data_IF_834289208295
#
_entry.id   IF_834289208295
#
_cell.length_a   1.000
_cell.length_b   1.000
_cell.length_c   1.000
_cell.angle_alpha   90.00
_cell.angle_beta   90.00
_cell.angle_gamma   90.00
#
_symmetry.space_group_name_H-M   'P 1'
#
loop_
_entity.id
_entity.type
_entity.pdbx_description
1 polymer ?
#
# COMPACT_ATOMS: atom_id res chain seq x y z
N UNK A 1 24.60 -21.60 20.75
CA UNK A 1 23.03 -21.16 20.64
C UNK A 1 22.99 -20.02 21.16
N UNK A 2 22.53 -19.06 20.45
CA UNK A 2 22.25 -17.41 21.14
C UNK A 2 20.88 -17.07 20.74
N UNK A 3 20.26 -17.36 21.73
CA UNK A 3 18.83 -17.17 21.62
C UNK A 3 18.22 -16.34 22.12
N UNK A 4 17.48 -15.47 21.26
CA UNK A 4 16.93 -13.88 21.49
C UNK A 4 15.32 -14.26 21.32
N UNK A 5 14.28 -12.85 22.30
CA UNK A 5 13.78 -13.04 22.58
C UNK A 5 12.71 -12.00 21.23
N UNK A 6 12.02 -12.36 21.00
CA UNK A 6 10.73 -11.59 19.89
C UNK A 6 9.91 -10.91 20.20
N UNK A 7 9.62 -9.48 20.62
CA UNK A 7 8.42 -8.71 21.27
C UNK A 7 7.52 -8.28 20.51
N UNK A 8 6.55 -8.01 21.09
CA UNK A 8 5.19 -7.23 20.16
C UNK A 8 5.56 -6.19 20.10
N UNK A 9 5.36 -5.40 18.76
CA UNK A 9 5.78 -3.93 18.60
C UNK A 9 5.03 -3.54 19.18
N UNK A 10 5.28 -1.79 18.94
CA UNK A 10 4.45 -0.74 19.57
C UNK A 10 2.90 -1.02 18.82
N UNK A 11 1.98 -1.18 19.21
CA UNK A 11 0.48 -1.34 18.75
C UNK A 11 -0.26 0.05 18.91
N UNK A 12 0.29 0.90 18.82
CA UNK A 12 -0.28 2.57 18.71
C UNK A 12 -1.10 2.52 20.15
N UNK A 13 -0.66 2.62 21.29
CA UNK A 13 -1.38 2.64 22.41
C UNK A 13 -2.14 1.55 22.99
N UNK A 14 -2.67 0.48 21.77
CA UNK A 14 -3.17 -0.68 22.73
C UNK A 14 -2.51 -1.36 23.79
N UNK A 15 -3.46 -1.73 25.30
CA UNK A 15 -2.64 -2.71 25.87
C UNK A 15 -3.59 -3.91 26.22
N UNK A 16 -3.49 -5.22 26.47
CA UNK A 16 -3.79 -6.23 26.31
C UNK A 16 -5.00 -6.48 25.77
N UNK A 17 -4.02 -6.99 24.45
CA UNK A 17 -4.62 -7.07 23.16
C UNK A 17 -4.84 -8.66 22.93
N UNK A 18 -6.21 -9.41 22.78
CA UNK A 18 -6.03 -10.75 22.73
C UNK A 18 -5.50 -11.24 21.62
N UNK A 19 -4.47 -12.23 21.83
CA UNK A 19 -4.18 -12.94 20.48
C UNK A 19 -4.99 -14.51 19.92
N UNK A 20 -5.34 -13.74 18.63
CA UNK A 20 -6.71 -14.83 18.17
C UNK A 20 -6.23 -15.70 17.32
N UNK A 21 -5.05 -15.94 16.50
CA UNK A 21 -4.25 -17.36 16.32
C UNK A 21 -2.39 -16.89 16.87
N UNK A 22 -2.05 -18.80 16.64
CA UNK A 22 -0.24 -18.81 16.47
C UNK A 22 -0.30 -19.17 15.39
N UNK A 23 0.83 -18.63 14.45
CA UNK A 23 0.65 -18.85 12.93
C UNK A 23 2.53 -19.75 12.77
N UNK A 24 2.83 -20.51 13.50
CA UNK A 24 3.71 -20.51 13.86
C UNK A 24 4.53 -21.95 14.93
N UNK A 25 5.23 -23.14 14.83
CA UNK A 25 5.23 -23.44 16.05
C UNK A 25 6.69 -24.01 16.16
N UNK A 26 7.07 -24.97 17.60
CA UNK A 26 8.29 -24.53 17.73
C UNK A 26 9.17 -25.70 17.27
N UNK A 27 10.17 -25.62 16.40
CA UNK A 27 11.19 -25.97 15.77
C UNK A 27 11.19 -25.56 14.14
N UNK A 28 10.20 -24.63 13.79
CA UNK A 28 10.10 -24.13 12.31
C UNK A 28 11.36 -23.27 12.17
N UNK A 29 11.56 -22.73 11.01
CA UNK A 29 12.50 -22.34 10.50
C UNK A 29 11.87 -20.79 10.18
N UNK A 30 12.73 -19.89 10.54
CA UNK A 30 11.70 -18.88 10.84
C UNK A 30 12.60 -17.49 10.11
N UNK A 31 11.85 -16.87 8.67
CA UNK A 31 12.93 -15.85 7.84
C UNK A 31 12.25 -14.60 9.07
N UNK A 32 13.07 -13.15 8.42
CA UNK A 32 12.62 -11.75 8.84
C UNK A 32 11.51 -11.61 7.79
N UNK A 33 10.31 -11.31 8.65
CA UNK A 33 8.95 -11.15 8.27
C UNK A 33 8.12 -12.35 8.07
N UNK A 34 7.96 -13.16 9.07
CA UNK A 34 7.59 -14.05 8.72
C UNK A 34 6.53 -14.11 9.95
N UNK A 35 5.14 -14.05 9.53
CA UNK A 35 3.95 -13.73 10.83
C UNK A 35 4.07 -15.19 11.66
N UNK A 36 4.31 -14.10 13.27
CA UNK A 36 4.28 -15.67 14.17
C UNK A 36 2.95 -16.02 15.00
N UNK A 37 2.19 -14.52 15.10
CA UNK A 37 1.17 -14.95 16.29
C UNK A 37 0.27 -13.52 15.14
N UNK A 38 -1.30 -13.70 15.28
CA UNK A 38 -2.37 -12.40 14.81
C UNK A 38 -2.79 -12.02 16.16
N UNK A 39 -2.88 -10.66 16.28
CA UNK A 39 -3.81 -10.04 17.46
C UNK A 39 -4.79 -9.33 16.73
N UNK A 40 -6.15 -9.21 17.94
CA UNK A 40 -7.32 -8.70 17.45
C UNK A 40 -7.31 -7.20 17.90
N UNK A 41 -7.38 -6.05 17.55
CA UNK A 41 -7.69 -4.92 18.03
C UNK A 41 -8.86 -4.47 17.89
N UNK A 42 -9.52 -3.78 18.47
CA UNK A 42 -11.00 -2.74 18.22
C UNK A 42 -10.92 -2.60 16.77
N UNK A 43 -9.96 -2.30 16.32
CA UNK A 43 -10.12 -1.60 15.05
C UNK A 43 -9.53 -2.28 13.51
N UNK A 44 -8.59 -3.65 14.35
CA UNK A 44 -8.25 -4.67 12.99
C UNK A 44 -7.40 -5.48 13.92
N UNK A 45 -7.40 -6.51 12.50
CA UNK A 45 -6.41 -8.21 13.07
C UNK A 45 -4.79 -7.19 12.16
N UNK A 46 -4.11 -7.67 13.64
CA UNK A 46 -2.68 -7.43 12.70
C UNK A 46 -2.10 -8.68 13.07
N UNK A 47 -1.00 -9.10 12.22
CA UNK A 47 -0.16 -9.67 11.94
C UNK A 47 1.36 -9.13 12.72
N UNK A 48 1.74 -10.11 13.89
CA UNK A 48 2.93 -9.65 14.13
C UNK A 48 4.29 -10.63 13.98
N UNK A 49 5.20 -10.02 12.85
CA UNK A 49 5.80 -10.58 11.98
C UNK A 49 7.18 -10.29 13.00
N UNK A 50 7.88 -12.15 12.62
CA UNK A 50 9.90 -11.98 12.97
C UNK A 50 10.53 -10.64 12.98
N UNK A 51 11.11 -9.88 13.76
CA UNK A 51 12.38 -9.13 13.23
C UNK A 51 13.12 -9.82 12.98
N UNK A 52 13.48 -11.49 13.67
CA UNK A 52 14.83 -11.71 13.15
C UNK A 52 14.89 -13.53 12.73
N UNK A 53 15.36 -13.59 11.99
CA UNK A 53 15.79 -14.84 11.06
C UNK A 53 16.17 -16.14 12.70
N UNK A 54 15.60 -17.50 12.28
CA UNK A 54 16.47 -18.41 13.38
C UNK A 54 15.59 -19.46 13.15
N UNK A 55 15.79 -20.38 14.45
CA UNK A 55 15.28 -21.77 14.39
C UNK A 55 14.14 -20.90 15.46
N UNK A 56 12.64 -21.49 15.46
CA UNK A 56 11.82 -20.85 16.48
C UNK A 56 11.86 -22.25 17.56
N UNK A 57 12.29 -21.78 18.82
CA UNK A 57 12.70 -22.54 19.55
C UNK A 57 11.16 -23.00 20.49
N UNK A 58 10.54 -21.24 21.19
CA UNK A 58 9.47 -21.99 21.74
C UNK A 58 8.81 -20.89 21.02
N UNK A 59 7.24 -20.95 20.91
CA UNK A 59 6.51 -20.08 21.20
C UNK A 59 5.66 -19.55 22.90
N UNK A 60 5.83 -18.11 23.36
CA UNK A 60 5.27 -18.08 24.59
C UNK A 60 3.80 -17.88 24.98
N UNK A 61 3.16 -17.68 23.85
CA UNK A 61 1.88 -16.93 24.47
C UNK A 61 0.85 -17.94 23.36
N UNK A 62 -0.33 -18.63 23.76
CA UNK A 62 -1.60 -18.88 23.09
C UNK A 62 -2.81 -18.42 22.49
N UNK A 63 -3.25 -18.66 21.93
CA UNK A 63 -4.62 -18.44 21.36
C UNK A 63 -5.57 -18.06 22.60
N UNK A 64 -6.11 -17.19 22.30
CA UNK A 64 -6.98 -16.84 23.67
C UNK A 64 -6.20 -15.78 24.60
N UNK A 65 -4.65 -15.71 24.78
CA UNK A 65 -4.28 -14.99 25.49
C UNK A 65 -4.03 -13.59 25.33
N UNK A 66 -3.79 -12.50 26.32
CA UNK A 66 -3.61 -10.86 26.15
C UNK A 66 -1.98 -10.82 26.17
N UNK A 67 -1.76 -9.41 25.14
CA UNK A 67 -0.35 -9.32 25.13
C UNK A 67 -0.63 -7.60 24.95
N UNK A 68 0.58 -7.01 25.68
CA UNK A 68 0.89 -5.40 25.43
C UNK A 68 2.16 -5.52 24.76
N UNK A 69 2.80 -4.04 24.00
CA UNK A 69 3.59 -3.68 23.37
C UNK A 69 5.11 -4.00 24.76
N UNK A 70 5.95 -4.83 24.16
CA UNK A 70 7.22 -5.11 24.88
C UNK A 70 6.71 -6.82 25.22
N UNK A 71 5.59 -7.25 25.19
CA UNK A 71 5.42 -8.90 26.05
C UNK A 71 6.47 -9.81 24.94
N UNK A 72 7.10 -10.51 25.44
CA UNK A 72 7.54 -11.60 25.09
C UNK A 72 6.92 -12.94 23.92
N UNK A 73 6.90 -12.75 22.72
CA UNK A 73 5.86 -13.78 21.96
C UNK A 73 6.54 -15.09 21.83
N UNK A 74 7.62 -14.81 21.66
CA UNK A 74 8.67 -16.14 20.92
C UNK A 74 10.11 -15.76 21.36
N UNK A 75 10.73 -17.48 21.59
CA UNK A 75 12.30 -17.27 20.94
C UNK A 75 12.79 -18.65 20.08
N UNK A 76 13.82 -17.53 19.40
CA UNK A 76 14.65 -17.83 18.41
C UNK A 76 15.79 -18.01 18.54
N UNK A 77 16.56 -19.02 18.32
CA UNK A 77 18.14 -19.62 18.35
C UNK A 77 18.50 -19.09 17.03
N UNK A 78 19.08 -18.56 16.95
CA UNK A 78 19.70 -17.27 16.48
C UNK A 78 21.47 -17.49 15.74
N UNK A 79 21.69 -18.73 16.21
CA UNK A 79 23.15 -18.85 16.48
C UNK A 79 23.61 -19.83 15.45
N UNK A 80 23.07 -19.84 14.38
CA UNK A 80 23.02 -19.99 13.07
C UNK A 80 22.97 -19.32 11.60
N UNK A 81 24.09 -18.58 11.98
CA UNK A 81 23.91 -18.10 10.36
C UNK A 81 24.14 -19.23 9.36
N UNK A 82 23.24 -19.94 9.18
CA UNK A 82 23.27 -21.20 8.07
C UNK A 82 22.78 -20.32 6.28
N UNK A 83 23.85 -20.62 6.05
CA UNK A 83 23.77 -20.30 4.58
C UNK A 83 22.62 -20.09 4.01
N UNK A 84 22.25 -19.44 3.20
CA UNK A 84 20.74 -19.65 1.96
C UNK A 84 20.77 -21.19 1.62
N UNK A 85 18.95 -21.31 1.56
CA UNK A 85 18.71 -22.36 1.16
C UNK A 85 19.14 -23.00 0.10
N UNK A 86 19.79 -24.56 0.36
CA UNK A 86 20.60 -24.46 -1.37
C UNK A 86 19.05 -25.29 -2.04
N UNK A 87 18.77 -24.98 -3.63
CA UNK A 87 17.88 -25.17 -3.96
C UNK A 87 17.53 -26.56 -4.47
N UNK A 88 16.14 -27.25 -4.39
CA UNK A 88 16.25 -28.70 -4.08
C UNK A 88 16.84 -29.27 -6.08
N UNK A 89 17.80 -29.67 -5.68
CA UNK A 89 17.81 -30.48 -6.81
C UNK A 89 17.41 -31.34 -7.84
N UNK A 90 15.81 -31.27 -8.58
CA UNK A 90 15.84 -31.89 -9.54
C UNK A 90 16.83 -32.02 -11.47
N UNK A 91 17.85 -32.56 -10.86
CA UNK A 91 19.15 -32.78 -12.11
C UNK A 91 19.29 -31.62 -13.30
N UNK A 92 19.55 -30.75 -13.11
CA UNK A 92 20.95 -30.00 -13.64
C UNK A 92 21.74 -29.76 -13.19
N UNK A 93 23.38 -30.40 -14.24
CA UNK A 93 24.56 -29.82 -13.33
C UNK A 93 25.26 -28.77 -13.64
N UNK A 94 25.53 -28.16 -12.80
CA UNK A 94 26.58 -26.93 -12.02
C UNK A 94 27.20 -26.05 -12.68
N UNK A 95 27.07 -26.39 -14.04
CA UNK A 95 28.60 -26.16 -15.33
C UNK A 95 28.40 -24.88 -15.76
N UNK A 96 26.64 -24.16 -15.99
CA UNK A 96 26.41 -23.31 -17.02
C UNK A 96 25.73 -22.31 -16.41
N UNK A 97 26.05 -21.84 -15.38
CA UNK A 97 25.90 -20.29 -15.09
C UNK A 97 27.04 -19.29 -15.12
N UNK A 98 26.81 -18.60 -16.35
CA UNK A 98 27.60 -17.61 -15.96
C UNK A 98 27.58 -16.89 -15.11
N UNK A 99 29.17 -16.86 -14.26
CA UNK A 99 29.70 -15.99 -13.30
C UNK A 99 28.83 -14.41 -13.06
N UNK A 100 28.21 -14.13 -11.95
CA UNK A 100 27.29 -12.95 -11.64
C UNK A 100 28.50 -11.98 -11.77
N UNK A 101 28.19 -10.71 -12.97
CA UNK A 101 29.22 -9.56 -13.29
C UNK A 101 28.59 -8.95 -12.28
N UNK A 102 29.68 -7.91 -11.60
CA UNK A 102 29.51 -6.93 -10.64
C UNK A 102 28.87 -5.92 -10.83
N UNK A 103 27.60 -5.97 -9.93
CA UNK A 103 26.87 -4.50 -9.87
C UNK A 103 27.40 -3.50 -9.91
N UNK A 104 27.12 -3.17 -11.21
CA UNK A 104 27.39 -1.74 -11.87
C UNK A 104 27.25 -0.55 -10.65
N UNK A 105 28.01 0.16 -9.88
CA UNK A 105 28.66 1.55 -9.33
C UNK A 105 27.40 2.02 -10.25
N UNK A 106 26.48 3.04 -9.14
CA UNK A 106 25.65 4.27 -9.70
C UNK A 106 26.23 4.83 -10.89
N UNK A 107 26.24 4.96 -11.77
CA UNK A 107 26.43 6.16 -12.64
C UNK A 107 25.56 7.18 -11.87
N UNK A 108 26.29 8.63 -12.07
CA UNK A 108 26.24 9.90 -11.55
C UNK A 108 24.36 10.34 -12.03
N UNK A 109 23.59 10.75 -11.72
CA UNK A 109 22.41 11.16 -12.58
C UNK A 109 22.28 11.78 -13.45
N UNK A 110 23.68 12.71 -13.73
CA UNK A 110 23.36 13.07 -15.08
C UNK A 110 23.78 12.75 -16.31
N UNK A 111 24.89 11.59 -15.68
CA UNK A 111 24.97 10.48 -16.79
C UNK A 111 24.35 9.46 -17.38
N UNK A 112 23.06 9.11 -16.26
CA UNK A 112 22.11 8.31 -16.44
C UNK A 112 21.16 9.32 -17.68
N UNK A 113 20.60 10.49 -17.49
CA UNK A 113 20.00 11.28 -18.14
C UNK A 113 20.46 11.51 -19.37
N UNK A 114 21.64 11.65 -19.63
CA UNK A 114 22.68 11.90 -20.78
C UNK A 114 22.57 9.98 -21.69
N UNK A 115 22.95 8.89 -21.05
CA UNK A 115 22.67 7.99 -21.48
C UNK A 115 21.48 8.04 -22.29
N UNK A 116 20.09 8.10 -21.34
CA UNK A 116 19.22 7.59 -21.55
C UNK A 116 18.51 8.35 -22.55
N UNK A 117 18.99 9.75 -22.93
CA UNK A 117 18.54 10.56 -24.01
C UNK A 117 19.47 9.98 -25.40
N UNK A 118 20.99 9.92 -25.12
CA UNK A 118 21.80 9.71 -26.05
C UNK A 118 21.07 8.11 -27.11
N UNK A 119 20.40 7.22 -25.97
CA UNK A 119 19.81 6.28 -26.88
C UNK A 119 18.25 6.29 -27.54
N UNK A 120 17.92 7.56 -26.89
CA UNK A 120 16.47 7.73 -27.05
C UNK A 120 16.69 8.39 -28.32
N UNK A 121 17.43 9.32 -28.56
CA UNK A 121 18.09 10.14 -29.55
C UNK A 121 18.11 9.16 -30.97
N UNK A 122 18.26 7.93 -30.95
CA UNK A 122 18.75 7.51 -32.32
C UNK A 122 17.36 6.14 -32.74
N UNK A 123 15.96 6.63 -32.08
CA UNK A 123 14.60 5.75 -32.54
C UNK A 123 13.89 6.53 -33.41
N UNK A 124 13.43 5.67 -33.88
CA UNK A 124 12.07 6.22 -35.07
C UNK A 124 11.30 7.15 -34.23
N UNK A 125 10.86 8.13 -34.77
CA UNK A 125 9.99 8.76 -34.61
C UNK A 125 8.71 8.55 -33.49
N UNK A 126 8.11 7.57 -34.28
CA UNK A 126 6.82 7.23 -33.51
C UNK A 126 7.31 6.18 -32.09
N UNK A 127 8.63 5.80 -31.84
CA UNK A 127 8.96 4.99 -30.43
C UNK A 127 9.91 6.42 -29.55
N UNK A 128 9.76 7.77 -30.19
CA UNK A 128 10.49 8.91 -29.61
C UNK A 128 9.95 9.39 -27.61
N UNK A 129 10.29 8.94 -26.85
CA UNK A 129 10.06 9.15 -25.33
C UNK A 129 9.94 10.40 -25.25
N UNK A 130 8.81 11.47 -24.09
CA UNK A 130 9.25 12.94 -23.90
C UNK A 130 9.85 12.72 -22.65
N UNK A 131 9.55 11.40 -21.81
CA UNK A 131 10.02 11.15 -20.91
C UNK A 131 10.30 10.12 -20.36
N UNK A 132 11.75 9.32 -19.91
CA UNK A 132 12.00 8.06 -19.22
C UNK A 132 11.90 7.51 -17.84
N UNK A 133 11.73 6.55 -17.52
CA UNK A 133 11.54 6.09 -15.67
C UNK A 133 12.25 4.63 -16.16
N UNK A 134 13.08 4.76 -14.65
CA UNK A 134 13.63 3.21 -14.74
C UNK A 134 12.08 2.22 -14.52
N UNK A 135 11.45 2.67 -13.27
CA UNK A 135 9.70 2.25 -13.09
C UNK A 135 8.37 3.18 -12.98
N UNK A 136 7.75 2.40 -14.21
CA UNK A 136 6.60 3.46 -13.78
C UNK A 136 5.26 2.58 -13.44
N UNK A 137 4.55 3.46 -12.69
CA UNK A 137 3.58 2.75 -11.72
C UNK A 137 2.15 3.32 -12.67
N UNK A 138 0.99 2.71 -12.99
CA UNK A 138 0.17 2.91 -13.28
C UNK A 138 -0.79 2.86 -12.49
N UNK A 139 -1.46 4.11 -12.11
CA UNK A 139 -2.59 4.19 -10.88
C UNK A 139 -1.95 4.91 -9.56
N UNK A 140 -2.41 6.05 -8.88
CA UNK A 140 -1.93 6.07 -7.54
C UNK A 140 -2.95 5.55 -6.21
N UNK A 141 -3.45 4.75 -6.41
CA UNK A 141 -4.63 3.93 -5.53
C UNK A 141 -3.45 3.67 -4.44
N UNK A 142 -3.99 2.55 -3.42
CA UNK A 142 -3.26 2.32 -2.05
C UNK A 142 -1.66 1.41 -2.73
N UNK A 143 -2.57 0.24 -3.87
CA UNK A 143 -1.15 -0.56 -3.98
C UNK A 143 -0.46 0.43 -4.81
N UNK A 144 -0.29 1.43 -6.14
CA UNK A 144 0.38 2.35 -6.72
C UNK A 144 1.10 3.03 -6.15
N UNK A 145 0.57 3.89 -5.37
CA UNK A 145 1.63 5.02 -4.38
C UNK A 145 2.69 4.25 -3.43
N UNK A 146 2.06 3.25 -2.83
CA UNK A 146 2.78 2.17 -1.88
C UNK A 146 4.27 1.37 -2.75
N UNK A 147 3.89 1.23 -3.81
CA UNK A 147 5.05 0.86 -4.85
C UNK A 147 5.55 1.71 -5.12
N UNK A 148 5.21 2.98 -5.92
CA UNK A 148 5.74 4.14 -6.29
C UNK A 148 6.69 4.12 -5.37
N UNK A 149 6.35 4.18 -3.96
CA UNK A 149 7.17 5.44 -2.71
C UNK A 149 8.07 4.02 -2.09
N UNK A 150 7.96 2.76 -2.09
CA UNK A 150 8.95 1.78 -1.87
C UNK A 150 9.80 1.72 -2.95
N UNK A 151 9.47 1.84 -3.93
CA UNK A 151 10.73 1.62 -5.39
C UNK A 151 11.94 3.05 -5.02
N UNK A 152 11.20 3.85 -5.14
CA UNK A 152 11.86 5.79 -4.47
C UNK A 152 12.68 5.63 -3.36
N UNK A 153 12.37 4.43 -2.18
CA UNK A 153 13.29 4.74 -1.05
C UNK A 153 14.26 3.55 -1.67
N UNK A 154 13.98 2.81 -2.27
CA UNK A 154 15.30 1.88 -2.89
C UNK A 154 16.31 2.62 -3.86
N UNK A 155 15.92 3.84 -4.38
CA UNK A 155 16.71 4.70 -5.43
C UNK A 155 16.49 4.29 -6.87
N UNK A 156 15.28 3.97 -7.11
CA UNK A 156 14.59 3.65 -8.49
C UNK A 156 14.16 5.32 -8.90
N UNK A 157 14.49 5.71 -10.57
CA UNK A 157 13.57 6.62 -10.68
C UNK A 157 12.20 6.26 -10.93
N UNK A 158 11.21 7.22 -10.49
CA UNK A 158 9.86 6.30 -10.35
C UNK A 158 9.11 7.52 -11.00
N UNK A 159 8.39 7.29 -12.44
CA UNK A 159 6.94 8.03 -12.32
C UNK A 159 5.77 7.61 -12.43
N UNK A 160 5.12 7.98 -11.39
CA UNK A 160 3.95 7.78 -11.60
C UNK A 160 2.66 8.23 -11.85
N UNK A 161 1.68 7.60 -13.01
CA UNK A 161 0.74 8.44 -13.50
C UNK A 161 -1.07 8.26 -13.05
N UNK A 162 -2.01 8.88 -12.96
CA UNK A 162 -2.49 9.12 -12.20
C UNK A 162 -3.55 10.02 -13.10
N UNK A 163 -5.08 9.32 -13.66
CA UNK A 163 -5.81 10.26 -13.96
C UNK A 163 -6.58 11.16 -13.37
N UNK A 164 -6.49 11.11 -11.98
CA UNK A 164 -7.30 11.77 -11.26
C UNK A 164 -6.34 13.04 -10.91
N UNK A 165 -7.06 14.30 -10.63
CA UNK A 165 -6.26 15.11 -10.38
C UNK A 165 -5.71 15.06 -8.69
N UNK A 166 -5.81 14.13 -7.76
CA UNK A 166 -5.86 13.66 -6.40
C UNK A 166 -5.61 12.03 -6.16
N UNK A 167 -4.07 12.45 -5.57
CA UNK A 167 -3.72 10.71 -5.44
C UNK A 167 -4.45 10.14 -3.85
N UNK A 168 -4.07 8.77 -4.32
CA UNK A 168 -5.31 7.81 -3.29
C UNK A 168 -6.11 6.71 -3.95
N UNK A 169 -6.25 7.28 -5.32
CA UNK A 169 -7.63 6.66 -5.76
C UNK A 169 -9.01 6.35 -5.05
N UNK A 170 -9.84 5.43 -5.72
CA UNK A 170 -11.00 4.91 -5.04
C UNK A 170 -11.11 5.08 -3.54
N UNK A 171 -10.06 4.61 -2.82
CA UNK A 171 -9.66 3.97 -1.54
C UNK A 171 -9.77 5.30 -0.70
N UNK A 172 -9.04 6.16 -0.85
CA UNK A 172 -8.96 7.31 -0.40
C UNK A 172 -9.84 8.50 -0.49
N UNK A 173 -10.33 8.77 -2.12
CA UNK A 173 -11.29 10.14 -2.50
C UNK A 173 -12.46 9.67 -2.70
N UNK A 174 -13.32 8.01 -2.63
CA UNK A 174 -14.35 7.53 -3.08
C UNK A 174 -14.93 6.39 -2.23
N UNK A 175 -14.22 5.99 -1.50
CA UNK A 175 -14.21 4.74 -0.47
C UNK A 175 -13.71 4.69 0.79
N UNK A 176 -12.87 4.00 1.13
CA UNK A 176 -12.22 3.88 1.95
C UNK A 176 -12.63 4.79 3.66
N UNK A 177 -11.71 5.66 3.09
CA UNK A 177 -11.86 7.13 3.78
C UNK A 177 -12.91 8.05 4.12
N UNK A 178 -13.70 8.26 3.02
CA UNK A 178 -15.22 8.74 3.63
C UNK A 178 -16.09 8.03 4.13
N UNK A 179 -15.92 6.74 3.35
CA UNK A 179 -16.50 6.01 4.03
C UNK A 179 -16.90 5.43 5.34
N UNK A 180 -15.39 5.53 6.01
CA UNK A 180 -14.70 5.04 7.46
C UNK A 180 -14.92 6.27 8.13
N UNK A 181 -15.02 7.53 7.88
CA UNK A 181 -15.22 8.86 8.26
C UNK A 181 -17.01 9.26 8.62
N UNK A 182 -17.75 8.70 7.33
CA UNK A 182 -19.29 8.41 8.34
C UNK A 182 -19.73 7.94 9.06
N UNK A 183 -19.16 6.19 8.65
CA UNK A 183 -19.05 5.30 9.97
C UNK A 183 -18.99 5.91 11.09
N UNK A 184 -17.98 6.35 11.59
CA UNK A 184 -17.38 6.91 13.12
C UNK A 184 -18.51 7.89 13.28
N UNK A 185 -19.23 8.70 12.44
CA UNK A 185 -20.33 9.59 12.89
C UNK A 185 -21.58 9.04 13.42
N UNK A 186 -21.89 8.10 12.58
CA UNK A 186 -23.06 7.26 12.91
C UNK A 186 -22.45 6.49 13.97
N UNK A 187 -21.50 5.88 14.67
CA UNK A 187 -21.20 5.49 15.68
C UNK A 187 -20.90 6.39 17.17
N UNK A 188 -20.54 7.22 17.21
CA UNK A 188 -20.86 8.66 17.97
C UNK A 188 -22.20 8.79 17.89
N UNK A 189 -23.52 8.83 17.49
CA UNK A 189 -24.91 9.00 17.67
C UNK A 189 -24.99 7.45 18.53
N UNK A 190 -24.74 6.21 17.78
CA UNK A 190 -24.92 4.75 18.54
C UNK A 190 -24.71 4.51 19.90
N UNK A 191 -23.38 4.99 19.98
CA UNK A 191 -23.03 4.80 21.24
C UNK A 191 -23.45 5.96 22.65
N UNK A 192 -23.82 7.30 21.72
CA UNK A 192 -24.78 8.18 22.73
C UNK A 192 -26.01 7.54 23.17
N UNK A 193 -26.73 6.91 21.85
CA UNK A 193 -27.60 6.29 22.27
C UNK A 193 -27.57 5.71 23.54
N UNK A 194 -26.75 4.05 23.41
CA UNK A 194 -26.74 3.26 23.72
C UNK A 194 -26.54 3.39 25.75
N UNK A 195 -26.22 4.94 25.60
CA UNK A 195 -25.99 5.07 27.36
C UNK A 195 -27.32 5.23 28.23
N UNK A 196 -28.78 5.00 27.09
CA UNK A 196 -29.82 5.32 27.92
C UNK A 196 -30.17 4.77 29.08
N UNK A 197 -30.36 3.59 28.88
CA UNK A 197 -30.07 2.03 29.71
C UNK A 197 -29.28 2.70 30.47
N UNK A 198 -28.01 3.25 30.74
CA UNK A 198 -27.77 3.24 31.63
C UNK A 198 -27.80 4.49 32.80
N UNK A 199 -28.65 5.08 32.31
CA UNK A 199 -29.09 6.71 33.29
C UNK A 199 -28.82 8.16 32.28
N UNK A 200 -28.18 7.74 31.40
CA UNK A 200 -27.77 9.24 30.28
C UNK A 200 -28.15 9.02 29.43
N UNK A 201 -28.93 10.06 28.95
CA UNK A 201 -30.26 10.30 28.03
C UNK A 201 -29.27 11.78 27.38
N UNK A 202 -29.04 11.41 26.14
CA UNK A 202 -28.93 12.11 25.01
C UNK A 202 -30.05 13.27 24.42
N UNK A 203 -30.80 14.60 23.96
CA UNK A 203 -31.30 14.59 23.31
C UNK A 203 -31.43 14.21 21.70
N UNK A 204 -32.46 14.09 21.23
CA UNK A 204 -32.34 14.07 19.55
C UNK A 204 -31.30 14.79 19.15
N UNK A 205 -29.98 14.34 18.39
CA UNK A 205 -29.77 14.85 17.67
C UNK A 205 -29.70 15.80 16.05
N UNK A 206 -28.95 16.99 15.99
CA UNK A 206 -28.93 17.78 15.16
C UNK A 206 -28.14 17.27 14.15
N UNK A 207 -28.46 17.11 13.01
CA UNK A 207 -27.53 16.62 12.36
C UNK A 207 -27.70 18.09 11.12
N UNK A 208 -26.35 18.38 10.65
CA UNK A 208 -26.49 19.87 9.13
C UNK A 208 -25.49 18.97 8.57
N UNK A 209 -25.72 18.60 7.36
CA UNK A 209 -25.40 17.56 6.28
C UNK A 209 -24.08 18.47 5.55
N UNK A 210 -24.87 19.81 5.84
CA UNK A 210 -23.43 20.83 4.91
C UNK A 210 -21.95 20.32 5.95
N UNK A 211 -22.12 20.74 7.31
CA UNK A 211 -21.05 20.69 7.70
C UNK A 211 -20.15 19.19 7.63
N UNK A 212 -21.20 18.10 7.85
CA UNK A 212 -21.31 17.02 7.75
C UNK A 212 -20.18 16.43 6.87
N UNK A 213 -20.67 16.81 5.37
CA UNK A 213 -19.83 16.51 4.38
C UNK A 213 -18.65 17.60 3.99
N UNK A 214 -18.58 18.75 4.97
CA UNK A 214 -17.19 19.80 4.56
C UNK A 214 -16.45 18.98 5.53
N UNK A 215 -16.88 18.66 6.63
CA UNK A 215 -15.84 17.57 7.69
C UNK A 215 -15.19 16.44 7.22
N UNK A 216 -16.05 15.31 5.95
CA UNK A 216 -15.70 14.46 5.69
C UNK A 216 -14.98 14.59 4.52
N UNK A 217 -15.20 16.08 3.35
CA UNK A 217 -14.00 16.46 3.11
C UNK A 217 -13.14 16.79 3.14
N UNK A 218 -12.66 17.37 4.49
CA UNK A 218 -11.23 17.81 5.10
C UNK A 218 -10.82 16.51 5.77
N UNK A 219 -11.36 15.26 5.79
CA UNK A 219 -10.17 14.18 5.97
C UNK A 219 -9.26 13.16 4.61
N UNK A 220 -10.51 13.22 3.52
CA UNK A 220 -10.10 13.01 2.47
C UNK A 220 -8.73 13.74 2.28
N UNK A 221 -9.22 15.37 2.17
CA UNK A 221 -8.12 16.06 1.52
C UNK A 221 -6.63 16.55 2.23
N UNK A 222 -6.80 15.57 3.59
CA UNK A 222 -5.49 15.93 4.95
C UNK A 222 -4.39 15.02 4.20
N UNK A 223 -5.52 13.45 3.78
CA UNK A 223 -4.79 12.63 3.61
C UNK A 223 -3.78 12.55 1.98
N UNK A 224 -4.96 13.19 1.27
CA UNK A 224 -4.39 13.23 -0.05
C UNK A 224 -3.34 14.38 -0.19
N UNK A 225 -3.37 15.18 0.50
CA UNK A 225 -2.71 16.19 0.27
C UNK A 225 -0.95 15.31 1.35
N UNK A 226 -1.14 14.60 2.09
CA UNK A 226 -0.33 14.01 2.83
C UNK A 226 0.73 12.90 1.58
N UNK A 227 -0.11 12.01 0.75
CA UNK A 227 0.51 11.41 -0.43
C UNK A 227 1.50 12.11 -1.20
N UNK A 228 1.18 13.41 -1.36
CA UNK A 228 1.64 14.54 -2.31
C UNK A 228 2.93 14.78 -1.86
N UNK A 229 2.89 15.25 -0.59
CA UNK A 229 3.84 15.99 0.20
C UNK A 229 4.99 14.68 0.29
N UNK A 230 4.55 13.28 0.27
CA UNK A 230 5.18 12.17 0.42
C UNK A 230 5.67 11.52 -1.30
N UNK A 231 5.24 11.70 -1.98
CA UNK A 231 5.29 11.91 -3.13
C UNK A 231 6.90 12.85 -3.30
N UNK A 232 6.51 14.15 -2.98
CA UNK A 232 7.60 14.84 -3.59
C UNK A 232 9.21 15.06 -2.59
N UNK A 233 9.21 13.85 -1.32
CA UNK A 233 10.19 14.02 -0.38
C UNK A 233 10.62 12.85 -1.28
N UNK A 234 10.16 11.96 -2.17
CA UNK A 234 11.02 10.65 -2.68
C UNK A 234 11.31 11.30 -3.88
N UNK A 235 11.02 12.23 -4.79
CA UNK A 235 11.10 12.80 -5.73
C UNK A 235 10.86 11.76 -6.63
N UNK A 236 9.31 10.94 -6.61
CA UNK A 236 8.39 10.40 -7.14
C UNK A 236 7.68 11.30 -8.39
N UNK A 237 7.87 11.55 -9.61
CA UNK A 237 7.29 12.33 -10.62
C UNK A 237 6.05 12.11 -10.79
N UNK A 238 5.28 13.15 -10.66
CA UNK A 238 3.60 12.78 -10.98
C UNK A 238 3.26 13.38 -12.41
N UNK A 239 2.56 12.32 -13.29
CA UNK A 239 1.75 12.15 -14.68
C UNK A 239 0.32 12.44 -14.30
N UNK A 240 -0.01 13.66 -14.21
CA UNK A 240 -2.03 13.27 -14.79
C UNK A 240 -2.32 13.18 -15.81
N UNK A 241 -3.33 12.09 -15.92
CA UNK A 241 -3.94 12.02 -17.12
C UNK A 241 -4.23 10.34 -17.47
N UNK A 242 -4.73 9.98 -18.42
CA UNK A 242 -5.14 8.78 -18.66
C UNK A 242 -3.72 7.94 -19.36
N UNK A 243 -3.30 6.95 -19.26
CA UNK A 243 -2.21 6.19 -19.60
C UNK A 243 -2.48 4.84 -20.47
N UNK A 244 -2.04 4.84 -21.34
CA UNK A 244 -2.56 3.69 -22.19
C UNK A 244 -1.00 3.07 -23.24
N UNK A 245 -0.66 1.96 -23.24
CA UNK A 245 0.36 0.95 -23.13
C UNK A 245 0.21 1.30 -24.98
N UNK A 246 1.46 1.70 -25.74
CA UNK A 246 1.60 1.67 -27.05
C UNK A 246 2.29 0.58 -27.99
N UNK A 247 3.28 0.64 -26.60
CA UNK A 247 4.56 -0.85 -26.81
C UNK A 247 4.70 -1.64 -25.67
N UNK A 248 5.57 -1.84 -25.42
CA UNK A 248 6.47 -3.11 -24.75
C UNK A 248 6.91 -2.38 -23.40
N UNK A 249 7.49 -0.89 -23.72
CA UNK A 249 7.91 -0.11 -23.14
C UNK A 249 7.75 1.72 -22.89
N UNK A 250 6.59 1.76 -23.61
CA UNK A 250 5.85 2.88 -24.08
C UNK A 250 4.48 2.81 -23.66
N UNK A 251 4.07 3.65 -22.67
CA UNK A 251 3.33 4.39 -21.94
C UNK A 251 2.67 5.99 -22.74
N UNK A 252 1.62 6.34 -23.58
CA UNK A 252 0.97 6.78 -23.88
C UNK A 252 0.57 7.51 -22.74
N UNK A 253 0.43 8.76 -22.74
CA UNK A 253 -0.35 9.79 -21.05
C UNK A 253 -1.66 10.77 -21.85
N UNK A 254 -2.62 10.80 -21.88
CA UNK A 254 -3.45 11.48 -22.56
C UNK A 254 -3.92 12.71 -21.17
N UNK A 255 -3.43 13.86 -21.11
CA UNK A 255 -3.93 14.92 -19.98
C UNK A 255 -5.53 15.68 -20.79
N UNK A 256 -5.98 16.13 -19.37
CA UNK A 256 -7.53 16.63 -19.49
C UNK A 256 -7.35 17.60 -20.86
N UNK A 257 -6.53 18.21 -20.67
CA UNK A 257 -6.31 19.62 -21.54
C UNK A 257 -6.30 19.12 -23.19
N UNK A 258 -6.48 17.67 -23.51
CA UNK A 258 -5.96 16.80 -25.22
C UNK A 258 -4.56 17.07 -25.00
N UNK A 259 -3.79 17.39 -23.99
CA UNK A 259 -2.22 17.21 -24.75
C UNK A 259 -2.28 15.68 -24.34
N UNK A 260 -0.66 14.99 -24.96
CA UNK A 260 -0.33 14.10 -25.38
C UNK A 260 0.97 13.81 -24.63
N UNK A 261 1.82 12.67 -23.74
CA UNK A 261 2.91 12.68 -23.61
C UNK A 261 3.63 11.17 -23.86
N UNK A 262 4.43 10.60 -23.78
CA UNK A 262 4.82 9.72 -23.88
C UNK A 262 6.02 9.39 -23.03
N UNK A 263 5.96 8.28 -22.17
CA UNK A 263 7.10 7.69 -21.29
C UNK A 263 7.24 6.53 -21.68
N UNK A 264 8.93 6.08 -21.63
CA UNK A 264 9.51 5.10 -21.85
C UNK A 264 9.67 4.68 -20.80
N UNK A 265 9.89 3.35 -20.40
CA UNK A 265 10.02 3.05 -18.71
C UNK A 265 10.88 1.23 -19.28
N UNK A 266 11.37 1.33 -18.09
CA UNK A 266 12.37 0.06 -18.46
C UNK A 266 11.53 -1.00 -17.64
N UNK A 267 11.08 -1.25 -16.31
CA UNK A 267 9.44 -1.70 -15.44
C UNK A 267 8.45 -0.97 -15.46
N UNK A 268 7.06 -1.52 -15.43
CA UNK A 268 6.37 -1.33 -14.98
C UNK A 268 5.21 -2.32 -13.70
N UNK A 269 4.82 -1.44 -13.46
CA UNK A 269 3.70 -1.72 -12.09
C UNK A 269 2.27 -1.39 -12.48
N UNK A 270 1.32 -2.47 -12.98
CA UNK A 270 0.10 -2.05 -13.40
C UNK A 270 -0.68 -1.72 -11.97
N UNK A 271 -1.54 -0.72 -11.14
CA UNK A 271 -1.96 -0.43 -10.06
C UNK A 271 -3.51 0.21 -10.36
N UNK A 272 -3.67 -0.10 -11.68
CA UNK A 272 -5.19 1.17 -12.41
C UNK A 272 -6.08 0.57 -11.31
N UNK A 273 -6.42 0.03 -10.81
CA UNK A 273 -7.46 0.17 -9.29
C UNK A 273 -8.50 -1.36 -10.43
N UNK A 274 -9.96 -0.57 -9.73
CA UNK A 274 -11.04 -0.95 -10.39
C UNK A 274 -12.38 -0.21 -10.24
N UNK A 275 -13.06 -0.16 -11.32
CA UNK A 275 -14.87 0.41 -11.37
C UNK A 275 -15.92 0.04 -10.90
N UNK A 276 -17.36 0.56 -10.45
CA UNK A 276 -18.52 0.00 -10.12
C UNK A 276 -18.72 -0.91 -11.67
N UNK A 277 -19.19 -1.81 -11.49
CA UNK A 277 -19.76 -2.59 -12.45
C UNK A 277 -21.13 -1.71 -12.83
N UNK A 278 -21.59 -1.15 -14.22
CA UNK A 278 -23.17 -1.09 -14.45
C UNK A 278 -23.80 -2.09 -15.13
N UNK A 279 -25.03 -2.23 -14.57
CA UNK A 279 -26.14 -2.83 -14.53
C UNK A 279 -26.67 -2.67 -15.84
N UNK A 280 -26.67 -3.61 -17.06
CA UNK A 280 -27.20 -2.62 -18.30
C UNK A 280 -28.85 -3.08 -18.12
N UNK A 281 -29.72 -3.71 -17.01
CA UNK A 281 -30.98 -3.66 -17.32
C UNK A 281 -31.20 -2.45 -15.71
N UNK A 282 -30.70 -1.99 -15.41
CA UNK A 282 -31.25 -1.05 -14.41
C UNK A 282 -31.47 0.48 -15.07
N UNK A 283 -33.00 0.82 -14.65
CA UNK A 283 -33.19 1.96 -15.05
C UNK A 283 -32.77 3.51 -14.65
N UNK A 284 -32.80 4.21 -15.39
CA UNK A 284 -31.82 5.34 -15.26
C UNK A 284 -32.81 6.20 -14.60
N UNK A 285 -32.11 6.04 -13.10
CA UNK A 285 -33.24 6.76 -11.83
C UNK A 285 -31.81 7.18 -10.99
N UNK A 286 -32.63 8.66 -10.60
CA UNK A 286 -31.33 9.27 -9.43
C UNK A 286 -31.25 8.66 -7.85
N UNK A 287 -32.22 8.24 -7.82
CA UNK A 287 -32.31 6.98 -6.93
C UNK A 287 -31.10 6.11 -6.67
N UNK A 288 -31.20 5.42 -7.86
CA UNK A 288 -29.94 4.60 -8.20
C UNK A 288 -28.61 5.08 -8.15
N UNK A 289 -28.04 4.66 -7.42
CA UNK A 289 -26.56 5.40 -7.39
C UNK A 289 -25.54 4.45 -7.22
N UNK A 290 -24.15 4.74 -7.12
CA UNK A 290 -23.12 3.58 -7.36
C UNK A 290 -22.66 3.92 -5.43
N UNK A 291 -21.43 2.95 -5.20
CA UNK A 291 -20.84 3.15 -4.10
C UNK A 291 -20.52 4.82 -3.58
N UNK A 292 -19.91 5.48 -4.84
CA UNK A 292 -19.40 6.73 -4.76
C UNK A 292 -20.52 7.67 -4.40
N UNK A 293 -21.55 7.78 -5.40
CA UNK A 293 -22.72 8.72 -4.94
C UNK A 293 -23.47 8.08 -3.99
N UNK A 294 -23.68 7.55 -3.60
CA UNK A 294 -23.90 6.93 -2.04
C UNK A 294 -23.86 7.96 -0.63
N UNK A 295 -21.81 7.94 -0.98
CA UNK A 295 -20.85 8.73 0.19
C UNK A 295 -20.91 10.42 -0.18
N UNK A 296 -21.67 11.15 -1.38
CA UNK A 296 -21.74 12.40 -1.64
C UNK A 296 -23.11 12.96 -0.47
N UNK A 297 -24.38 12.23 0.26
CA UNK A 297 -24.68 12.28 0.93
C UNK A 297 -25.73 13.52 0.90
N UNK A 298 -26.08 13.28 -0.60
CA UNK A 298 -26.77 14.07 -1.47
C UNK A 298 -28.27 15.03 -0.47
N UNK A 299 -28.62 14.18 -0.09
CA UNK A 299 -30.40 14.49 0.81
C UNK A 299 -30.35 13.70 2.53
#
# INVERSE_FOLDING_TARGET
MSVSDVLVPDLGGHKDVPVIDVLAAAGDRIEIDTPLITLETDKATLDVPSPLAGTLVEITVRKGDRVSAGSVIARLDVGGAAAPPEPVTEGRRASDRPEAEPRPVLASEESLKTKVLLQLSGLPEDIRADRSAQLLVLGAGPGGYTAAFRAADLGLQVTLVERWPMLGGVCLNVGCIPSKALLHAAKVLEDAAAMAPHGIVFGKPRIDLDKLRKWKASVVRRLTNGLTMLAKQRKVEIVQGSGRFTGPHLLEVTRDDGGTERIHFEQCIIAAGSEPVSLPFAPADARLMDSSGALEIAD
#
